data_IF_875316781647
#
_entry.id   IF_875316781647
#
_cell.length_a   1.000
_cell.length_b   1.000
_cell.length_c   1.000
_cell.angle_alpha   90.00
_cell.angle_beta   90.00
_cell.angle_gamma   90.00
#
_symmetry.space_group_name_H-M   'P 1'
#
loop_
_entity.id
_entity.type
_entity.pdbx_description
1 polymer ?
#
# COMPACT_ATOMS: atom_id res chain seq x y z
N UNK A 1 10.79 0.75 -15.34
CA UNK A 1 11.47 -0.18 -14.19
C UNK A 1 12.41 0.78 -13.61
N UNK A 2 12.09 1.43 -12.14
CA UNK A 2 12.20 2.39 -11.71
C UNK A 2 12.75 1.80 -10.13
N UNK A 3 14.51 1.80 -9.79
CA UNK A 3 15.05 1.58 -7.93
C UNK A 3 14.57 2.65 -7.51
N UNK A 4 13.81 2.49 -6.75
CA UNK A 4 13.14 3.06 -5.53
C UNK A 4 13.60 3.39 -4.30
N UNK A 5 14.40 4.52 -4.38
CA UNK A 5 15.56 4.49 -2.83
C UNK A 5 14.89 5.23 -1.71
N UNK A 6 13.41 4.75 -1.22
CA UNK A 6 12.46 5.26 -0.14
C UNK A 6 13.55 4.99 1.32
N UNK A 7 14.26 4.30 1.60
CA UNK A 7 14.53 3.90 2.84
C UNK A 7 16.24 4.20 2.94
N UNK A 8 16.78 4.72 4.32
CA UNK A 8 18.20 4.79 4.52
C UNK A 8 18.55 3.08 4.68
N UNK A 9 17.83 2.63 5.56
CA UNK A 9 18.30 1.05 6.18
C UNK A 9 18.20 0.33 4.64
N UNK A 10 19.21 0.00 4.07
CA UNK A 10 19.32 -1.09 2.31
C UNK A 10 18.72 -2.18 2.62
N UNK A 11 18.38 -2.70 3.19
CA UNK A 11 18.02 -4.24 3.98
C UNK A 11 17.03 -4.57 2.80
N UNK A 12 15.79 -3.97 2.73
CA UNK A 12 15.06 -4.02 0.83
C UNK A 12 15.47 -3.49 -0.16
N UNK A 13 15.05 -3.83 -1.35
CA UNK A 13 14.85 -2.91 -1.97
C UNK A 13 13.41 -2.80 -2.39
N UNK A 14 13.36 -1.99 -3.43
CA UNK A 14 12.09 -1.51 -3.89
C UNK A 14 11.74 -1.04 -5.17
N UNK A 15 11.48 -1.85 -6.16
CA UNK A 15 11.54 -2.13 -7.60
C UNK A 15 10.09 -1.28 -8.17
N UNK A 16 9.46 -0.10 -8.80
CA UNK A 16 8.76 0.22 -9.16
C UNK A 16 8.42 0.15 -10.66
N UNK A 17 7.14 -0.11 -11.37
CA UNK A 17 6.33 0.06 -12.52
C UNK A 17 5.17 0.34 -12.72
N UNK A 18 5.41 1.03 -13.34
CA UNK A 18 4.31 1.89 -14.54
C UNK A 18 4.25 1.83 -15.56
N UNK A 19 2.51 1.69 -15.59
CA UNK A 19 2.03 1.75 -16.85
C UNK A 19 2.26 0.49 -17.78
N UNK A 20 2.70 -0.76 -17.07
CA UNK A 20 3.99 -2.28 -17.15
C UNK A 20 2.29 -3.10 -18.43
N UNK A 21 2.59 -2.99 -19.49
CA UNK A 21 1.36 -3.73 -20.45
C UNK A 21 0.96 -5.19 -19.78
N UNK A 22 1.14 -5.89 -19.11
CA UNK A 22 0.99 -6.71 -18.52
C UNK A 22 0.16 -6.08 -17.06
N UNK A 23 0.23 -5.36 -16.50
CA UNK A 23 -0.76 -4.81 -15.53
C UNK A 23 -1.76 -4.25 -16.00
N UNK A 24 -2.93 -4.60 -15.86
CA UNK A 24 -3.89 -3.92 -16.37
C UNK A 24 -4.93 -3.33 -15.32
N UNK A 25 -4.90 -3.43 -13.95
CA UNK A 25 -5.50 -3.24 -13.04
C UNK A 25 -5.27 -2.60 -11.87
N UNK A 26 -3.53 -1.90 -12.08
CA UNK A 26 -2.88 -0.73 -11.43
C UNK A 26 -2.39 -0.10 -12.10
N UNK A 27 -2.28 1.12 -11.38
CA UNK A 27 -1.79 2.42 -12.24
C UNK A 27 0.25 2.54 -11.58
N UNK A 28 0.10 1.55 -10.76
CA UNK A 28 1.40 1.59 -10.16
C UNK A 28 1.71 0.40 -9.39
N UNK A 29 2.32 -0.53 -10.00
CA UNK A 29 3.31 -1.81 -8.89
C UNK A 29 4.80 -1.69 -8.17
N UNK A 30 4.61 -1.40 -7.12
CA UNK A 30 5.52 -1.85 -6.17
C UNK A 30 6.26 -3.41 -5.70
N UNK A 31 7.34 -3.78 -5.77
CA UNK A 31 8.15 -5.14 -5.54
C UNK A 31 8.60 -4.76 -4.45
N UNK A 32 9.48 -5.40 -3.23
CA UNK A 32 10.00 -5.58 -2.77
C UNK A 32 10.77 -6.38 -2.13
N UNK A 33 11.79 -6.93 -2.23
CA UNK A 33 13.07 -8.18 -1.68
C UNK A 33 13.92 -7.74 -1.07
N UNK A 34 14.59 -9.01 -0.18
CA UNK A 34 15.20 -8.19 0.70
C UNK A 34 16.63 -7.79 0.02
N UNK A 35 17.55 -7.74 -0.13
CA UNK A 35 19.21 -7.09 -0.94
C UNK A 35 20.08 -8.16 -0.56
N UNK A 36 20.15 -8.71 -0.14
CA UNK A 36 21.20 -10.44 0.45
C UNK A 36 20.38 -11.71 -0.30
N UNK A 37 19.26 -11.14 -0.63
CA UNK A 37 18.61 -12.86 -0.91
C UNK A 37 19.36 -13.11 -2.31
N UNK A 38 19.76 -14.07 -2.36
CA UNK A 38 20.10 -13.93 -3.91
C UNK A 38 19.15 -14.59 -5.00
N UNK A 39 18.00 -15.09 -4.16
CA UNK A 39 16.74 -15.79 -4.30
C UNK A 39 15.78 -15.30 -5.02
N UNK A 40 15.90 -13.50 -4.68
CA UNK A 40 14.96 -12.51 -5.12
C UNK A 40 13.59 -13.02 -4.64
N UNK A 41 13.06 -13.51 -3.58
CA UNK A 41 12.47 -13.65 -2.81
C UNK A 41 11.15 -12.38 -2.31
N UNK A 42 9.88 -12.57 -3.24
CA UNK A 42 9.18 -11.27 -2.62
C UNK A 42 8.95 -10.65 -1.31
N UNK A 43 9.28 -9.64 -0.58
CA UNK A 43 8.92 -9.63 0.45
C UNK A 43 7.42 -8.60 0.58
N UNK A 44 7.38 -7.74 0.10
CA UNK A 44 6.16 -6.92 -0.07
C UNK A 44 5.86 -6.78 -1.96
N UNK A 45 4.57 -6.55 -1.88
CA UNK A 45 4.09 -6.19 -3.40
C UNK A 45 2.84 -5.01 -2.94
N UNK A 46 2.78 -3.53 -3.81
CA UNK A 46 2.10 -2.76 -3.38
C UNK A 46 1.33 -2.89 -5.11
N UNK A 47 -0.26 -2.62 -5.18
CA UNK A 47 -0.52 -2.20 -6.14
C UNK A 47 -1.54 -0.98 -5.76
N UNK A 48 -1.51 0.25 -6.59
CA UNK A 48 -1.84 1.18 -6.77
C UNK A 48 -2.38 1.88 -7.90
N UNK A 49 -4.05 2.49 -7.22
CA UNK A 49 -4.95 2.70 -8.50
C UNK A 49 -5.08 4.48 -7.82
N UNK A 50 -5.19 5.33 -8.82
CA UNK A 50 -5.58 6.82 -8.56
C UNK A 50 -6.44 7.46 -8.76
N UNK A 51 -7.32 7.85 -7.93
CA UNK A 51 -8.60 8.25 -7.69
C UNK A 51 -8.85 9.64 -7.60
N UNK A 52 -8.40 10.87 -8.49
CA UNK A 52 -8.54 12.16 -8.53
C UNK A 52 -9.51 12.56 -8.22
N UNK A 53 -9.54 13.16 -7.02
CA UNK A 53 -10.49 13.43 -5.84
C UNK A 53 -11.80 12.68 -5.73
N UNK A 54 -11.99 11.35 -6.41
CA UNK A 54 -12.86 10.28 -6.20
C UNK A 54 -13.24 9.58 -5.24
N UNK A 55 -12.83 10.22 -3.56
CA UNK A 55 -12.68 8.99 -2.20
C UNK A 55 -14.04 8.32 -2.66
N UNK A 56 -15.28 8.53 -2.47
CA UNK A 56 -15.94 7.53 -2.82
C UNK A 56 -15.98 6.30 -3.61
N UNK A 57 -15.75 6.62 -4.67
CA UNK A 57 -15.12 5.26 -5.84
C UNK A 57 -13.77 4.75 -5.21
N UNK A 58 -12.72 5.41 -4.71
CA UNK A 58 -11.81 4.74 -4.11
C UNK A 58 -12.66 3.81 -2.90
N UNK A 59 -13.32 4.04 -1.73
CA UNK A 59 -13.79 3.72 -0.81
C UNK A 59 -15.07 1.89 -1.72
N UNK A 60 -15.78 2.23 -2.68
CA UNK A 60 -16.33 1.24 -3.48
C UNK A 60 -15.64 0.05 -3.65
N UNK A 61 -14.07 0.53 -4.35
CA UNK A 61 -13.75 -0.48 -4.94
C UNK A 61 -12.76 -1.14 -3.60
N UNK A 62 -12.59 -0.47 -2.79
CA UNK A 62 -11.66 -1.49 -1.72
C UNK A 62 -12.59 -2.06 -1.32
N UNK A 63 -13.68 -1.86 -0.96
CA UNK A 63 -14.94 -3.13 -0.36
C UNK A 63 -15.15 -3.94 -1.18
N UNK A 64 -14.83 -3.49 -2.28
CA UNK A 64 -14.96 -5.22 -3.49
C UNK A 64 -13.90 -5.80 -3.21
N UNK A 65 -13.05 -5.67 -3.10
CA UNK A 65 -11.41 -6.08 -2.93
C UNK A 65 -11.62 -6.45 -1.56
N UNK A 66 -11.94 -6.10 -0.62
CA UNK A 66 -11.49 -6.40 1.05
C UNK A 66 -12.73 -7.64 1.12
N UNK A 67 -14.11 -7.40 -0.08
CA UNK A 67 -15.53 -9.15 0.19
C UNK A 67 -14.58 -10.49 -0.63
N UNK A 68 -13.49 -9.65 -1.37
CA UNK A 68 -12.61 -10.92 -2.08
C UNK A 68 -11.84 -11.47 -1.14
N UNK A 69 -10.93 -10.53 -0.24
CA UNK A 69 -9.41 -11.10 0.42
C UNK A 69 -11.16 -11.73 1.60
N UNK A 70 -12.09 -11.40 1.91
CA UNK A 70 -12.56 -11.75 3.24
C UNK A 70 -13.55 -13.93 2.79
N UNK A 71 -13.38 -13.93 1.57
CA UNK A 71 -13.57 -14.65 0.84
C UNK A 71 -12.54 -16.28 0.83
N UNK A 72 -11.05 -15.60 0.85
CA UNK A 72 -10.02 -16.33 0.53
C UNK A 72 -9.61 -16.22 2.04
N UNK A 73 -9.73 -15.81 2.61
CA UNK A 73 -9.19 -15.52 4.26
C UNK A 73 -9.70 -15.33 5.43
N UNK A 74 -10.28 -16.44 5.85
CA UNK A 74 -11.03 -17.05 7.01
C UNK A 74 -10.66 -16.21 8.12
N UNK A 75 -10.27 -15.12 8.05
CA UNK A 75 -9.67 -13.91 9.06
C UNK A 75 -10.47 -12.76 9.35
N UNK A 76 -11.05 -12.44 10.13
CA UNK A 76 -11.88 -11.48 10.58
C UNK A 76 -10.89 -10.22 9.90
N UNK A 77 -11.02 -8.88 9.05
CA UNK A 77 -10.49 -8.03 9.39
C UNK A 77 -10.63 -6.76 10.28
N UNK A 78 -9.51 -6.13 10.60
CA UNK A 78 -9.87 -5.05 11.57
C UNK A 78 -9.83 -3.89 10.48
N UNK A 79 -10.70 -2.60 10.78
CA UNK A 79 -10.93 -1.61 9.87
C UNK A 79 -10.98 -0.20 10.81
N UNK A 80 -9.93 0.30 10.38
CA UNK A 80 -9.98 2.17 11.22
C UNK A 80 -9.65 3.06 9.97
N UNK A 81 -10.32 4.41 10.42
CA UNK A 81 -10.08 5.60 9.51
C UNK A 81 -9.46 6.77 10.28
N UNK A 82 -9.18 7.34 9.78
CA UNK A 82 -8.54 8.99 10.52
C UNK A 82 -8.38 9.89 9.83
N UNK A 83 -7.34 10.51 10.62
CA UNK A 83 -6.39 12.13 9.56
C UNK A 83 -5.36 11.19 9.13
N UNK A 84 -4.39 11.90 8.17
CA UNK A 84 -4.12 11.13 7.75
C UNK A 84 -2.14 12.04 8.45
N UNK A 85 -1.26 11.28 9.15
CA UNK A 85 -0.36 12.08 9.99
C UNK A 85 0.45 12.75 9.31
N UNK A 86 0.80 12.45 8.06
CA UNK A 86 1.76 13.57 7.77
C UNK A 86 1.03 15.04 6.63
N UNK A 87 -0.59 14.82 6.78
CA UNK A 87 -0.93 16.17 6.71
C UNK A 87 -1.22 16.87 7.95
N UNK A 88 -0.01 17.69 8.58
CA UNK A 88 -0.69 18.60 10.01
C UNK A 88 -1.78 19.59 9.80
N UNK A 89 -2.51 19.78 8.58
CA UNK A 89 -3.83 20.79 8.82
C UNK A 89 -4.54 19.53 9.27
N UNK A 90 -4.49 18.53 9.26
CA UNK A 90 -5.80 17.10 9.62
C UNK A 90 -6.85 17.29 8.48
N UNK A 91 -6.88 17.75 7.30
CA UNK A 91 -7.63 17.94 6.30
C UNK A 91 -7.48 16.58 4.87
N UNK A 92 -6.58 15.71 5.08
CA UNK A 92 -6.18 14.44 4.38
C UNK A 92 -6.91 13.60 5.82
N UNK A 93 -7.63 12.17 4.84
CA UNK A 93 -8.11 11.25 5.66
C UNK A 93 -7.75 9.65 4.67
N UNK A 94 -8.05 9.15 5.56
CA UNK A 94 -7.57 7.35 5.30
C UNK A 94 -8.25 6.67 6.13
N UNK A 95 -8.85 5.72 5.41
CA UNK A 95 -9.40 4.31 5.89
C UNK A 95 -8.93 3.28 5.62
N UNK A 96 -8.10 2.45 6.70
CA UNK A 96 -7.32 1.01 6.39
C UNK A 96 -8.32 -0.05 6.68
N UNK A 97 -8.28 -1.09 5.89
CA UNK A 97 -8.63 -2.39 6.60
C UNK A 97 -7.04 -3.88 6.19
N UNK A 98 -7.17 -3.95 7.40
CA UNK A 98 -5.86 -5.13 7.84
C UNK A 98 -6.35 -6.56 7.94
N UNK A 99 -5.84 -7.41 6.91
CA UNK A 99 -6.08 -8.62 7.27
C UNK A 99 -4.79 -9.24 8.02
N UNK A 100 -4.66 -9.62 9.29
CA UNK A 100 -3.26 -10.39 9.57
C UNK A 100 -3.32 -12.13 9.52
N UNK A 101 -2.19 -12.39 8.47
CA UNK A 101 -2.03 -13.55 8.55
C UNK A 101 -0.64 -14.23 9.12
N UNK A 102 -0.88 -15.30 9.38
CA UNK A 102 0.12 -16.56 10.13
C UNK A 102 1.38 -15.69 9.35
N UNK A 103 2.09 -15.99 8.48
CA UNK A 103 3.48 -15.55 7.67
C UNK A 103 3.50 -13.86 7.21
N UNK A 104 2.45 -13.13 7.47
CA UNK A 104 2.26 -11.30 6.75
C UNK A 104 1.09 -10.97 7.24
N UNK A 105 0.75 -10.01 6.12
CA UNK A 105 -0.59 -9.16 6.26
C UNK A 105 -0.79 -8.33 4.91
N UNK A 106 -2.18 -8.47 4.76
CA UNK A 106 -2.98 -7.72 3.48
C UNK A 106 -3.09 -6.48 4.17
N UNK A 107 -2.75 -5.17 3.78
CA UNK A 107 -3.62 -3.70 4.01
C UNK A 107 -4.57 -3.15 2.32
N UNK A 108 -5.35 -2.83 3.18
CA UNK A 108 -6.24 -1.69 1.76
C UNK A 108 -6.73 -0.65 2.46
N UNK A 109 -5.80 0.41 1.60
CA UNK A 109 -5.70 2.16 1.88
C UNK A 109 -6.45 2.79 1.07
N UNK A 110 -7.57 3.74 1.40
CA UNK A 110 -7.85 4.48 0.26
C UNK A 110 -7.40 6.08 1.38
N UNK A 111 -6.85 6.77 0.73
CA UNK A 111 -6.71 7.77 0.97
C UNK A 111 -6.85 9.53 0.05
N UNK A 112 -7.43 10.09 0.97
CA UNK A 112 -8.22 11.55 0.19
C UNK A 112 -7.20 12.93 0.81
N UNK A 113 -6.45 13.00 0.07
CA UNK A 113 -5.20 14.49 0.12
C UNK A 113 -6.36 15.90 0.42
N UNK A 114 -5.72 16.61 1.32
CA UNK A 114 -5.83 17.82 1.38
C UNK A 114 -5.67 18.44 -0.08
N UNK A 115 -6.26 19.46 -0.93
CA UNK A 115 -5.85 20.88 -1.74
C UNK A 115 -4.62 21.13 -1.55
N UNK A 116 -3.73 20.91 -0.04
CA UNK A 116 -2.37 21.43 0.04
C UNK A 116 -1.18 20.14 -0.27
N UNK A 117 -2.06 19.02 -0.01
CA UNK A 117 -1.19 17.60 -0.14
C UNK A 117 -1.14 17.73 -1.70
N UNK A 118 -2.30 17.45 -2.40
CA UNK A 118 -2.18 17.32 -3.73
C UNK A 118 -1.41 17.82 -4.19
N UNK A 119 -0.41 18.75 -4.14
CA UNK A 119 0.48 19.06 -4.99
C UNK A 119 1.88 18.44 -4.99
N UNK A 120 1.76 17.26 -4.21
CA UNK A 120 2.84 16.56 -3.73
C UNK A 120 2.58 14.83 -3.78
N UNK A 121 1.51 14.55 -3.78
CA UNK A 121 0.69 13.39 -3.52
C UNK A 121 -0.67 13.07 -4.25
N UNK A 122 -1.13 12.49 -4.25
CA UNK A 122 -2.63 12.03 -5.13
C UNK A 122 -3.74 10.58 -4.51
N UNK A 123 -4.39 10.93 -4.51
CA UNK A 123 -5.45 10.55 -3.80
C UNK A 123 -5.71 8.98 -4.76
N UNK A 124 -5.50 7.93 -3.69
CA UNK A 124 -5.31 6.31 -4.27
C UNK A 124 -6.46 5.36 -3.45
N UNK A 125 -6.01 4.50 -4.22
CA UNK A 125 -5.96 2.94 -3.78
C UNK A 125 -4.80 2.62 -3.27
N UNK A 126 -4.55 1.51 -2.19
CA UNK A 126 -3.23 1.01 -2.24
C UNK A 126 -3.44 -0.80 -1.66
N UNK A 127 -3.11 -1.20 -2.24
CA UNK A 127 -3.60 -2.83 -1.92
C UNK A 127 -1.94 -3.45 -1.76
N UNK A 128 -1.61 -3.39 -0.31
CA UNK A 128 -0.40 -3.73 0.29
C UNK A 128 -0.26 -5.44 0.67
N UNK A 129 0.72 -6.43 0.72
CA UNK A 129 0.87 -7.83 0.83
C UNK A 129 2.16 -7.66 0.96
N UNK A 130 2.61 -8.02 2.28
CA UNK A 130 3.91 -8.37 2.79
C UNK A 130 4.05 -9.58 3.87
N UNK A 131 5.23 -10.33 3.68
CA UNK A 131 5.97 -10.52 5.05
C UNK A 131 5.84 -10.17 6.50
N UNK A 132 5.58 -10.69 7.33
CA UNK A 132 5.77 -10.05 8.83
C UNK A 132 7.52 -9.18 9.16
N UNK A 133 8.56 -9.81 8.14
CA UNK A 133 9.51 -9.31 8.36
C UNK A 133 9.65 -8.01 7.93
N UNK A 134 9.00 -8.16 6.91
CA UNK A 134 9.32 -6.84 5.68
C UNK A 134 8.18 -5.53 6.93
N UNK A 135 6.80 -6.31 7.11
CA UNK A 135 5.73 -5.31 7.96
C UNK A 135 6.65 -4.68 8.78
N UNK A 136 7.13 -5.70 10.25
CA UNK A 136 8.13 -4.98 11.55
C UNK A 136 9.19 -4.10 11.15
N UNK A 137 9.77 -4.26 9.97
CA UNK A 137 11.15 -3.56 9.25
C UNK A 137 10.45 -1.81 9.24
N UNK A 138 9.17 -1.85 8.11
CA UNK A 138 9.20 -1.24 7.85
C UNK A 138 8.33 -0.09 8.37
N UNK A 139 7.66 -0.70 9.47
CA UNK A 139 7.05 0.31 10.73
C UNK A 139 8.59 0.11 12.18
N UNK A 140 9.40 0.06 11.96
CA UNK A 140 10.37 0.42 12.52
C UNK A 140 11.40 1.68 12.40
N UNK A 141 10.55 2.59 11.06
CA UNK A 141 11.42 3.59 11.02
C UNK A 141 12.15 3.80 9.96
N UNK A 142 12.75 3.04 8.74
CA UNK A 142 13.50 3.00 8.22
C UNK A 142 14.23 4.20 7.50
N UNK A 143 13.52 5.51 7.08
CA UNK A 143 13.53 5.94 6.24
C UNK A 143 14.51 7.37 6.97
#
# INVERSE_FOLDING_TARGET
QNNLEYYKDKRFITIGFENHPMIKNYDWIEISYKQADKSFSIASLNGVLAYDREYNKCLKKKKKINKEFKSLFTIKPETYSGKHPVDKSGKSNFENTEFYLNDGIVVTTCIDWSKKMEKKYFDHLKVFISTNEFWNWINSNPY
#
